data_IF_276974793003
#
_entry.id   IF_276974793003
#
_cell.length_a   1.000
_cell.length_b   1.000
_cell.length_c   1.000
_cell.angle_alpha   90.00
_cell.angle_beta   90.00
_cell.angle_gamma   90.00
#
_symmetry.space_group_name_H-M   'P 1'
#
loop_
_entity.id
_entity.type
_entity.pdbx_description
1 polymer ?
#
# COMPACT_ATOMS: atom_id res chain seq x y z
N UNK A 1 18.55 35.94 19.31
CA UNK A 1 18.12 35.54 18.45
C UNK A 1 18.28 34.01 18.08
N UNK A 2 19.53 33.12 18.82
CA UNK A 2 19.13 32.08 18.35
C UNK A 2 18.39 31.38 18.61
N UNK A 3 17.43 31.37 19.86
CA UNK A 3 16.16 30.74 20.62
C UNK A 3 15.13 31.01 19.63
N UNK A 4 15.13 32.52 18.72
CA UNK A 4 13.52 32.59 18.34
C UNK A 4 14.00 32.20 16.71
N UNK A 5 15.23 31.84 16.21
CA UNK A 5 15.47 30.94 15.04
C UNK A 5 15.51 29.04 14.85
N UNK A 6 15.31 29.05 16.20
CA UNK A 6 14.81 27.35 16.76
C UNK A 6 13.49 27.39 17.00
N UNK A 7 12.80 28.69 17.52
CA UNK A 7 11.32 28.29 17.64
C UNK A 7 10.52 28.64 16.28
N UNK A 8 11.24 29.19 15.55
CA UNK A 8 10.45 29.61 14.28
C UNK A 8 11.14 28.25 13.34
N UNK A 9 12.54 27.73 13.40
CA UNK A 9 12.41 26.44 12.67
C UNK A 9 11.60 25.21 13.11
N UNK A 10 10.98 25.00 14.21
CA UNK A 10 10.32 24.30 15.14
C UNK A 10 8.52 24.28 14.57
N UNK A 11 8.77 25.52 14.58
CA UNK A 11 6.92 26.26 14.08
C UNK A 11 7.22 25.41 12.57
N UNK A 12 8.22 25.57 11.96
CA UNK A 12 8.18 25.31 10.21
C UNK A 12 8.07 23.98 10.26
N UNK A 13 8.74 23.03 10.86
CA UNK A 13 8.40 21.65 10.88
C UNK A 13 7.34 21.55 11.61
N UNK A 14 6.58 21.91 12.38
CA UNK A 14 4.76 21.75 12.71
C UNK A 14 3.84 22.24 11.39
N UNK A 15 4.34 22.74 10.47
CA UNK A 15 3.48 23.43 9.38
C UNK A 15 3.41 22.31 8.17
N UNK A 16 4.72 21.72 7.94
CA UNK A 16 4.40 20.63 7.30
C UNK A 16 3.29 19.80 6.98
N UNK A 17 2.00 20.02 7.55
CA UNK A 17 0.79 19.56 7.71
C UNK A 17 0.81 19.59 6.07
N UNK A 18 0.68 18.55 5.13
CA UNK A 18 0.16 18.19 3.86
C UNK A 18 -0.97 18.98 3.53
N UNK A 19 -0.83 19.94 2.99
CA UNK A 19 -1.99 20.36 1.57
C UNK A 19 -2.49 19.48 0.72
N UNK A 20 -3.54 19.60 1.62
CA UNK A 20 -4.29 18.29 0.73
C UNK A 20 -4.92 19.43 -0.37
N UNK A 21 -5.90 19.17 -1.58
CA UNK A 21 -6.49 19.99 -2.46
C UNK A 21 -7.28 19.93 -1.79
N UNK A 22 -7.58 21.32 -1.80
CA UNK A 22 -8.57 22.53 -1.40
C UNK A 22 -10.09 22.51 -1.93
N UNK A 23 -9.79 21.67 -2.99
CA UNK A 23 -11.42 20.94 -4.15
C UNK A 23 -12.44 20.59 -3.57
N UNK A 24 -13.06 21.34 -2.67
CA UNK A 24 -14.79 20.76 -2.08
C UNK A 24 -15.56 20.87 -3.29
N UNK A 25 -15.48 20.98 -4.54
CA UNK A 25 -16.17 21.34 -5.61
C UNK A 25 -17.17 19.69 -5.89
N UNK A 26 -18.02 20.37 -6.99
CA UNK A 26 -18.60 19.12 -7.99
C UNK A 26 -17.86 18.37 -8.85
N UNK A 27 -17.94 16.89 -8.94
CA UNK A 27 -17.16 16.20 -9.14
C UNK A 27 -17.09 16.06 -10.92
N UNK A 28 -15.96 16.62 -11.21
CA UNK A 28 -16.18 16.98 -12.72
C UNK A 28 -16.62 15.99 -13.75
N UNK A 29 -17.48 16.14 -14.77
CA UNK A 29 -18.10 15.91 -15.73
C UNK A 29 -17.24 15.00 -16.63
N UNK A 30 -17.01 13.42 -16.68
CA UNK A 30 -16.21 12.85 -18.22
C UNK A 30 -17.35 12.37 -18.61
N UNK A 31 -17.15 12.26 -20.00
CA UNK A 31 -18.09 11.73 -20.94
C UNK A 31 -17.68 10.19 -21.53
N UNK A 32 -16.66 9.50 -20.27
CA UNK A 32 -16.33 7.90 -20.77
C UNK A 32 -17.23 6.88 -19.37
N UNK A 33 -18.41 7.17 -19.33
CA UNK A 33 -18.71 6.21 -18.43
C UNK A 33 -18.75 4.54 -19.08
N UNK A 34 -17.96 3.70 -19.06
CA UNK A 34 -17.53 2.24 -18.58
C UNK A 34 -16.97 2.20 -17.24
N UNK A 35 -17.30 1.56 -16.77
CA UNK A 35 -16.82 1.23 -15.32
C UNK A 35 -15.91 -0.03 -15.92
N UNK A 36 -14.12 0.72 -16.06
CA UNK A 36 -13.12 -0.11 -16.62
C UNK A 36 -13.14 -1.34 -15.68
N UNK A 37 -12.66 -2.62 -16.17
CA UNK A 37 -12.59 -3.68 -15.45
C UNK A 37 -11.28 -4.20 -15.46
N UNK A 38 -10.50 -4.38 -14.53
CA UNK A 38 -9.22 -5.05 -13.41
C UNK A 38 -9.94 -6.39 -13.45
N UNK A 39 -9.29 -7.83 -14.48
CA UNK A 39 -9.52 -8.93 -14.03
C UNK A 39 -7.81 -9.29 -12.77
N UNK A 40 -8.42 -10.17 -12.12
CA UNK A 40 -7.32 -10.76 -10.63
C UNK A 40 -7.89 -12.77 -11.23
N UNK A 41 -6.83 -12.92 -12.02
CA UNK A 41 -7.49 -14.40 -12.55
C UNK A 41 -6.18 -15.16 -10.74
N UNK A 42 -6.57 -16.34 -10.65
CA UNK A 42 -5.88 -17.60 -9.83
C UNK A 42 -4.81 -18.08 -10.59
N UNK A 43 -3.58 -17.79 -10.29
CA UNK A 43 -2.44 -17.80 -10.81
C UNK A 43 -1.63 -18.38 -9.63
N UNK A 44 -1.67 -19.61 -9.10
CA UNK A 44 -0.85 -19.49 -7.60
C UNK A 44 0.53 -19.78 -8.37
N UNK A 45 1.86 -18.96 -7.46
CA UNK A 45 3.51 -19.52 -7.94
C UNK A 45 4.20 -18.64 -8.99
N UNK A 46 3.07 -18.03 -9.55
CA UNK A 46 3.43 -17.80 -11.50
C UNK A 46 4.26 -16.60 -10.86
N UNK A 47 4.00 -15.32 -10.07
CA UNK A 47 4.83 -13.61 -9.90
C UNK A 47 5.39 -13.96 -9.00
N UNK A 48 6.65 -13.19 -8.87
CA UNK A 48 7.45 -12.87 -8.30
C UNK A 48 7.39 -11.43 -8.00
N UNK A 49 7.56 -10.56 -6.59
CA UNK A 49 7.62 -9.40 -6.92
C UNK A 49 9.56 -8.49 -6.45
N UNK A 50 9.80 -8.81 -7.90
CA UNK A 50 10.53 -8.18 -8.18
C UNK A 50 10.79 -7.04 -9.34
N UNK A 51 10.05 -6.64 -9.33
CA UNK A 51 9.87 -5.74 -10.32
C UNK A 51 10.24 -5.98 -12.09
N UNK A 52 10.47 -7.14 -12.30
CA UNK A 52 10.86 -7.92 -13.39
C UNK A 52 9.61 -8.59 -14.65
N UNK A 53 9.34 -7.42 -15.16
CA UNK A 53 7.80 -8.07 -15.93
C UNK A 53 7.79 -9.41 -16.73
N UNK A 54 8.77 -10.13 -16.74
CA UNK A 54 8.62 -11.46 -17.63
C UNK A 54 7.90 -12.52 -16.79
N UNK A 55 7.53 -12.61 -15.79
CA UNK A 55 6.47 -13.56 -14.94
C UNK A 55 5.10 -12.77 -15.16
N UNK A 56 4.82 -11.91 -15.87
CA UNK A 56 3.61 -11.29 -16.01
C UNK A 56 3.41 -11.57 -17.28
N UNK A 57 4.00 -11.79 -18.65
CA UNK A 57 3.67 -11.88 -20.05
C UNK A 57 2.69 -12.83 -20.32
N UNK A 58 2.21 -13.74 -19.48
CA UNK A 58 0.94 -14.33 -19.43
C UNK A 58 0.00 -14.16 -19.37
N UNK A 59 -0.52 -12.72 -18.72
CA UNK A 59 -1.69 -12.59 -17.50
C UNK A 59 -2.01 -11.19 -18.71
N UNK A 60 -3.48 -11.44 -18.71
CA UNK A 60 -4.33 -10.43 -19.82
C UNK A 60 -4.32 -8.75 -19.03
N UNK A 61 -4.13 -7.82 -19.46
CA UNK A 61 -3.59 -6.61 -19.17
C UNK A 61 -5.33 -5.73 -19.62
N UNK A 62 -5.51 -4.93 -18.19
CA UNK A 62 -6.14 -3.85 -19.14
C UNK A 62 -6.18 -3.15 -19.04
N UNK A 63 -6.03 -1.69 -20.05
CA UNK A 63 -5.65 -0.23 -20.66
C UNK A 63 -6.47 0.52 -20.20
N UNK A 64 -5.76 1.59 -19.81
CA UNK A 64 -6.10 2.63 -19.17
C UNK A 64 -5.66 4.12 -20.11
N UNK A 65 -6.51 4.92 -20.68
CA UNK A 65 -5.97 6.06 -20.45
C UNK A 65 -5.94 7.15 -19.48
N UNK A 66 -4.54 7.79 -18.95
CA UNK A 66 -4.13 8.20 -18.01
C UNK A 66 -4.33 10.16 -18.48
N UNK A 67 -5.47 10.05 -17.42
CA UNK A 67 -6.07 11.64 -17.54
C UNK A 67 -5.86 12.19 -16.04
N UNK A 68 -5.47 13.79 -16.21
CA UNK A 68 -5.15 14.82 -15.07
C UNK A 68 -6.88 14.33 -14.14
N UNK A 69 -6.36 13.89 -12.94
CA UNK A 69 -7.38 14.14 -11.77
C UNK A 69 -8.09 14.77 -11.76
N UNK A 70 -7.77 16.63 -11.47
CA UNK A 70 -8.98 17.20 -11.42
C UNK A 70 -9.35 17.76 -12.67
N UNK A 71 -8.97 17.77 -13.88
CA UNK A 71 -9.13 18.36 -15.31
C UNK A 71 -8.96 17.14 -16.61
N UNK A 72 -10.31 16.12 -16.51
CA UNK A 72 -9.88 14.69 -17.39
C UNK A 72 -10.37 15.42 -18.64
N UNK A 73 -9.42 16.03 -19.43
CA UNK A 73 -9.49 16.11 -20.60
C UNK A 73 -8.40 15.62 -21.45
N UNK A 74 -9.17 15.00 -22.69
CA UNK A 74 -8.21 13.87 -23.44
C UNK A 74 -6.87 14.32 -24.00
N UNK A 75 -7.24 16.02 -24.19
CA UNK A 75 -6.10 17.14 -24.52
C UNK A 75 -5.25 17.16 -23.35
N UNK A 76 -5.16 17.32 -22.65
CA UNK A 76 -4.50 17.10 -21.31
C UNK A 76 -4.09 15.53 -20.96
N UNK A 77 -4.19 14.40 -21.69
CA UNK A 77 -3.92 13.12 -21.28
C UNK A 77 -2.25 13.04 -21.07
N UNK A 78 -1.79 12.04 -20.11
CA UNK A 78 -0.33 11.93 -20.18
C UNK A 78 0.51 11.64 -21.21
N UNK A 79 1.68 12.19 -21.79
CA UNK A 79 2.17 12.25 -23.27
C UNK A 79 3.21 10.83 -23.10
N UNK A 80 2.92 10.54 -22.31
CA UNK A 80 3.80 9.11 -22.32
C UNK A 80 2.76 7.54 -22.35
N UNK A 81 1.72 7.81 -22.75
CA UNK A 81 0.61 7.64 -22.96
C UNK A 81 -0.49 6.86 -21.98
N UNK A 82 -0.89 5.56 -22.01
CA UNK A 82 -1.74 4.49 -21.20
C UNK A 82 -1.09 3.83 -20.31
N UNK A 83 -1.90 3.85 -19.03
CA UNK A 83 -1.24 2.81 -17.99
C UNK A 83 -2.19 1.09 -18.71
N UNK A 84 -1.36 0.16 -18.01
CA UNK A 84 -1.64 -1.32 -18.58
C UNK A 84 -1.41 -1.82 -16.65
N UNK A 85 -3.14 -2.31 -16.13
CA UNK A 85 -2.76 -2.88 -15.21
C UNK A 85 -3.27 -4.32 -15.36
N UNK A 86 -2.04 -4.92 -14.95
CA UNK A 86 -2.21 -7.02 -14.39
C UNK A 86 -2.70 -6.63 -13.22
N UNK A 87 -3.71 -7.60 -13.05
CA UNK A 87 -3.50 -8.32 -11.52
C UNK A 87 -3.63 -10.26 -11.63
N UNK A 88 -3.27 -10.91 -10.30
CA UNK A 88 -3.44 -12.10 -10.22
C UNK A 88 -3.73 -12.28 -8.79
N UNK A 89 -4.09 -13.33 -8.25
CA UNK A 89 -3.96 -13.94 -7.44
C UNK A 89 -3.75 -15.32 -6.17
N UNK A 90 -2.79 -16.07 -5.87
CA UNK A 90 -2.79 -17.03 -5.30
C UNK A 90 -3.44 -17.71 -4.26
N UNK A 91 -4.90 -17.20 -3.94
CA UNK A 91 -6.08 -17.48 -3.01
C UNK A 91 -5.95 -16.76 -1.66
N UNK A 92 -4.89 -17.02 -1.23
CA UNK A 92 -3.93 -15.50 -0.10
C UNK A 92 -3.77 -14.32 -0.21
N UNK A 93 -2.99 -14.21 -1.26
CA UNK A 93 -2.39 -12.66 -1.72
C UNK A 93 -3.09 -12.36 -3.13
N UNK A 94 -3.55 -11.29 -3.15
CA UNK A 94 -3.39 -10.42 -4.27
C UNK A 94 -2.06 -9.85 -5.06
N UNK A 95 -1.78 -9.75 -6.40
CA UNK A 95 -0.69 -9.57 -6.75
C UNK A 95 -1.07 -8.20 -7.96
N UNK A 96 -0.68 -6.91 -8.25
CA UNK A 96 -1.17 -5.97 -9.39
C UNK A 96 0.62 -5.77 -9.79
N UNK A 97 0.28 -5.83 -11.56
CA UNK A 97 1.63 -5.21 -11.88
C UNK A 97 0.92 -3.59 -12.63
N UNK A 98 1.66 -2.41 -12.80
CA UNK A 98 1.42 -1.37 -13.26
C UNK A 98 2.84 -1.09 -14.36
N UNK A 99 2.07 -0.75 -15.46
CA UNK A 99 3.12 -0.48 -16.54
C UNK A 99 3.01 0.74 -17.24
N UNK A 100 3.42 1.41 -17.09
CA UNK A 100 3.58 2.72 -17.42
C UNK A 100 4.75 3.28 -18.43
N UNK A 101 4.55 3.91 -19.65
CA UNK A 101 5.48 4.39 -20.73
C UNK A 101 6.45 5.51 -19.86
N UNK A 102 7.53 6.06 -20.09
CA UNK A 102 7.63 7.29 -19.59
C UNK A 102 9.55 7.06 -19.34
N UNK A 103 10.23 7.83 -19.75
CA UNK A 103 11.15 8.22 -19.76
C UNK A 103 12.12 8.74 -18.25
N UNK A 104 13.03 7.57 -18.04
CA UNK A 104 13.77 7.40 -16.89
C UNK A 104 14.50 9.08 -16.00
N UNK A 105 13.60 9.10 -14.92
CA UNK A 105 13.10 9.80 -14.25
C UNK A 105 13.33 9.39 -12.79
N UNK A 106 14.44 9.54 -12.39
CA UNK A 106 15.12 9.42 -11.30
C UNK A 106 16.33 10.14 -10.30
N UNK A 107 16.20 11.09 -9.66
CA UNK A 107 16.82 11.56 -8.54
C UNK A 107 17.41 11.11 -7.31
N UNK A 108 18.54 10.56 -6.91
CA UNK A 108 19.27 10.26 -5.76
C UNK A 108 19.01 10.97 -4.73
N UNK A 109 18.12 11.16 -3.84
CA UNK A 109 18.26 12.01 -2.54
C UNK A 109 19.56 12.65 -2.35
N UNK A 110 19.55 13.98 -2.78
CA UNK A 110 20.89 14.80 -2.39
C UNK A 110 20.85 15.70 -1.34
N UNK A 111 21.68 15.77 -0.69
CA UNK A 111 21.38 17.21 0.83
C UNK A 111 21.82 18.28 0.01
N UNK A 112 20.48 19.22 0.06
CA UNK A 112 21.00 20.51 -0.02
C UNK A 112 21.42 21.36 1.28
N UNK A 113 22.67 21.30 1.34
CA UNK A 113 23.60 22.48 2.59
C UNK A 113 23.48 23.07 2.72
N UNK A 114 23.34 24.49 1.67
CA UNK A 114 22.77 25.81 1.24
C UNK A 114 22.66 26.40 0.17
N UNK A 115 21.72 27.37 -0.21
CA UNK A 115 21.23 27.74 -1.64
C UNK A 115 21.97 27.53 -2.88
N UNK A 116 23.26 27.19 -2.28
CA UNK A 116 24.40 27.30 -3.67
C UNK A 116 25.04 26.07 -3.33
N UNK A 117 25.27 25.37 -2.63
CA UNK A 117 26.07 24.07 -2.72
C UNK A 117 25.04 22.79 -2.37
N UNK A 118 25.03 21.98 -3.39
CA UNK A 118 24.67 20.62 -3.59
C UNK A 118 25.37 19.54 -3.88
N UNK A 119 25.33 19.14 -2.46
CA UNK A 119 26.59 18.04 -2.71
C UNK A 119 25.88 16.75 -2.21
N UNK A 120 26.03 15.53 -2.98
CA UNK A 120 25.48 13.81 -2.63
C UNK A 120 26.83 13.59 -1.84
N UNK A 121 27.08 14.03 -0.74
CA UNK A 121 28.29 13.45 0.12
C UNK A 121 27.85 11.78 0.43
N UNK A 122 28.97 11.66 1.12
CA UNK A 122 29.75 10.45 1.41
C UNK A 122 28.53 9.81 2.70
N UNK A 123 28.14 8.46 2.70
CA UNK A 123 27.79 7.49 2.62
C UNK A 123 27.12 7.65 4.38
N UNK A 124 28.15 8.19 5.03
CA UNK A 124 28.07 8.28 6.85
C UNK A 124 27.48 8.88 7.40
N UNK A 125 27.24 10.56 7.30
CA UNK A 125 26.92 11.75 7.57
C UNK A 125 25.56 12.63 7.69
N UNK A 126 24.47 11.47 6.82
CA UNK A 126 23.84 12.22 5.83
C UNK A 126 22.28 11.84 5.96
N UNK A 127 21.38 12.36 7.08
CA UNK A 127 19.67 12.26 6.41
C UNK A 127 19.48 12.31 4.50
N UNK A 128 18.71 11.02 4.43
CA UNK A 128 18.56 11.05 3.06
C UNK A 128 17.60 12.01 3.01
N UNK A 129 17.07 12.98 2.72
CA UNK A 129 16.48 13.61 2.55
C UNK A 129 15.57 13.44 0.53
N UNK A 130 15.45 12.50 0.63
CA UNK A 130 14.37 11.94 -1.09
C UNK A 130 13.87 13.45 -1.19
N UNK A 131 13.96 13.68 -2.59
CA UNK A 131 12.89 14.66 -3.50
C UNK A 131 12.24 13.63 -3.84
N UNK A 132 10.92 13.20 -3.55
CA UNK A 132 9.46 12.43 -4.39
C UNK A 132 9.05 12.68 -4.85
N UNK A 133 8.71 14.38 -5.37
CA UNK A 133 8.42 14.97 -6.40
C UNK A 133 9.12 15.07 -7.35
N UNK A 134 10.25 14.55 -7.74
CA UNK A 134 11.07 13.92 -8.72
C UNK A 134 11.47 13.49 -9.32
N UNK A 135 10.40 12.37 -8.74
CA UNK A 135 10.43 10.81 -9.31
C UNK A 135 9.06 10.09 -9.18
N UNK A 136 9.00 9.55 -10.67
CA UNK A 136 7.67 8.93 -10.71
C UNK A 136 6.82 8.10 -9.30
N UNK A 137 5.40 8.18 -9.54
CA UNK A 137 4.80 7.88 -8.14
C UNK A 137 3.50 7.10 -8.48
N UNK A 138 3.06 5.96 -8.11
CA UNK A 138 1.84 5.37 -8.00
C UNK A 138 1.09 5.40 -7.02
N UNK A 139 -0.32 5.07 -6.75
CA UNK A 139 -1.10 4.88 -6.05
C UNK A 139 -2.60 3.45 -6.33
N UNK A 140 -2.76 3.00 -5.77
CA UNK A 140 -3.55 2.23 -5.83
C UNK A 140 -4.97 2.27 -4.77
N UNK A 141 -6.34 2.69 -5.05
CA UNK A 141 -7.38 2.68 -3.98
C UNK A 141 -8.19 1.83 -4.29
N UNK A 142 -8.52 1.70 -2.98
CA UNK A 142 -9.79 0.84 -2.85
C UNK A 142 -10.95 1.48 -1.84
N UNK A 143 -11.94 0.77 -2.26
CA UNK A 143 -13.27 0.81 -1.66
C UNK A 143 -13.62 0.03 -0.56
N UNK A 144 -13.80 0.85 0.85
CA UNK A 144 -14.43 -0.18 2.24
C UNK A 144 -15.60 0.62 2.50
N UNK A 145 -15.95 2.17 2.66
CA UNK A 145 -17.21 2.28 2.97
C UNK A 145 -18.29 2.13 2.09
N UNK A 146 -19.29 1.69 2.05
CA UNK A 146 -20.67 1.36 1.19
C UNK A 146 -20.74 2.88 0.55
N UNK A 147 -20.51 4.07 1.20
CA UNK A 147 -20.59 5.25 0.79
C UNK A 147 -19.52 5.71 0.28
N UNK A 148 -18.41 5.55 -0.21
CA UNK A 148 -16.89 6.23 -0.33
C UNK A 148 -16.87 6.37 -2.01
N UNK A 149 -16.66 7.56 -2.15
CA UNK A 149 -16.91 7.56 -3.61
C UNK A 149 -15.33 7.69 -4.01
N UNK A 150 -15.28 7.50 -5.45
CA UNK A 150 -14.02 7.90 -6.09
C UNK A 150 -13.12 9.28 -5.98
N UNK A 151 -14.53 9.97 -6.15
CA UNK A 151 -13.58 11.44 -5.80
C UNK A 151 -13.73 12.18 -4.65
N UNK A 152 -12.43 12.90 -4.18
CA UNK A 152 -12.61 12.67 -3.04
C UNK A 152 -11.85 11.93 -1.96
N UNK A 153 -11.79 11.00 -2.99
CA UNK A 153 -10.81 9.77 -1.75
C UNK A 153 -11.79 9.54 -0.51
N UNK A 154 -12.93 9.06 -1.17
CA UNK A 154 -14.37 9.12 -0.12
C UNK A 154 -15.08 9.34 0.41
N UNK A 155 -14.89 10.96 -0.05
CA UNK A 155 -15.60 12.10 -0.61
C UNK A 155 -16.50 12.76 1.20
N UNK A 156 -15.99 12.70 2.20
CA UNK A 156 -15.90 13.12 3.41
C UNK A 156 -16.27 14.70 3.39
N UNK A 157 -17.20 15.06 3.56
CA UNK A 157 -17.32 16.72 3.36
C UNK A 157 -16.54 17.60 5.29
N UNK A 158 -16.26 16.50 5.91
CA UNK A 158 -15.77 17.33 6.68
C UNK A 158 -14.24 17.92 6.61
N UNK A 159 -13.89 19.55 7.49
CA UNK A 159 -12.61 20.12 6.92
C UNK A 159 -11.74 19.57 7.35
N UNK A 160 -10.28 19.61 7.49
CA UNK A 160 -9.21 19.30 7.84
C UNK A 160 -9.04 19.78 9.22
N UNK A 161 -8.74 18.64 9.98
CA UNK A 161 -8.84 18.17 11.49
C UNK A 161 -10.10 18.16 12.02
N UNK A 162 -11.52 18.67 11.35
CA UNK A 162 -12.97 17.82 11.90
C UNK A 162 -13.08 16.08 11.84
N UNK A 163 -12.62 15.56 11.07
CA UNK A 163 -13.40 14.24 10.92
C UNK A 163 -12.92 13.28 11.81
N UNK A 164 -14.26 12.26 12.09
CA UNK A 164 -14.24 11.67 13.12
C UNK A 164 -15.22 10.21 12.12
N UNK A 165 -14.91 9.08 12.66
CA UNK A 165 -15.62 7.95 12.90
C UNK A 165 -17.41 8.44 13.23
N UNK A 166 -17.50 9.26 13.32
CA UNK A 166 -19.16 9.25 13.21
C UNK A 166 -19.66 9.85 11.74
N UNK A 167 -18.93 11.27 11.70
CA UNK A 167 -19.09 11.94 10.57
C UNK A 167 -18.94 11.56 9.39
N UNK A 168 -17.70 10.82 9.46
CA UNK A 168 -17.00 10.41 8.00
C UNK A 168 -17.26 8.72 7.73
N UNK A 169 -18.37 7.82 8.37
CA UNK A 169 -18.61 6.61 8.66
C UNK A 169 -19.12 6.30 7.52
N UNK A 170 -18.63 4.70 6.49
CA UNK A 170 -19.17 4.96 5.51
C UNK A 170 -18.65 5.26 4.23
N UNK A 171 -17.08 5.73 4.27
CA UNK A 171 -16.71 6.87 3.34
C UNK A 171 -15.23 6.38 3.35
N UNK A 172 -15.24 5.60 3.89
CA UNK A 172 -13.58 4.89 3.95
C UNK A 172 -12.98 4.83 2.44
N UNK A 173 -11.59 4.31 2.47
CA UNK A 173 -10.95 3.92 1.86
C UNK A 173 -9.62 4.15 2.08
N UNK A 174 -9.36 2.92 1.34
CA UNK A 174 -7.81 2.17 1.17
C UNK A 174 -6.83 2.51 0.38
N UNK A 175 -5.27 2.95 0.67
CA UNK A 175 -4.94 3.70 -0.26
C UNK A 175 -3.54 2.63 -0.08
N UNK A 176 -2.94 2.03 -1.25
CA UNK A 176 -1.33 1.96 -0.88
C UNK A 176 -0.62 3.09 -2.23
N UNK A 177 0.33 4.21 -1.61
CA UNK A 177 1.00 5.11 -2.69
C UNK A 177 2.26 4.57 -2.18
N UNK A 178 3.38 4.35 -3.98
CA UNK A 178 4.58 3.99 -3.82
C UNK A 178 4.93 4.95 -4.58
N UNK A 179 6.24 6.01 -3.69
CA UNK A 179 7.27 6.74 -4.82
C UNK A 179 8.13 6.02 -4.92
N UNK A 180 8.91 5.86 -6.20
CA UNK A 180 10.39 5.90 -6.54
C UNK A 180 11.44 6.33 -5.51
N UNK A 181 11.35 7.88 -5.58
CA UNK A 181 12.21 8.71 -4.56
C UNK A 181 13.49 7.99 -4.45
N UNK A 182 13.95 7.74 -3.00
CA UNK A 182 14.90 7.02 -3.37
C UNK A 182 15.35 5.18 -2.70
N UNK A 183 14.21 4.51 -3.56
CA UNK A 183 14.14 3.23 -4.20
C UNK A 183 15.29 2.69 -5.06
N UNK A 184 15.94 1.72 -4.31
CA UNK A 184 16.50 1.12 -5.41
C UNK A 184 15.58 0.50 -6.47
N UNK A 185 15.45 0.12 -7.53
CA UNK A 185 15.15 -0.62 -8.62
C UNK A 185 15.54 -2.38 -8.30
N UNK A 186 14.30 -2.95 -7.90
CA UNK A 186 14.21 -4.71 -8.00
C UNK A 186 14.31 -4.89 -6.50
N UNK A 187 14.50 -4.16 -5.76
CA UNK A 187 14.37 -4.35 -4.55
C UNK A 187 12.27 -4.43 -3.87
N UNK A 188 12.78 -4.93 -2.61
CA UNK A 188 11.44 -5.52 -1.74
C UNK A 188 11.34 -4.35 -0.78
N UNK A 189 9.95 -3.44 -1.03
CA UNK A 189 9.61 -2.35 -0.49
C UNK A 189 8.46 -2.49 0.58
N UNK A 190 8.12 -2.25 1.61
CA UNK A 190 6.45 -2.04 2.46
C UNK A 190 6.89 -3.40 3.32
N UNK A 191 5.89 -3.55 4.21
CA UNK A 191 6.33 -4.57 5.32
C UNK A 191 6.96 -4.21 6.31
N UNK A 192 7.53 -3.21 6.74
CA UNK A 192 8.56 -2.69 7.78
C UNK A 192 8.35 -2.72 8.66
N UNK A 193 8.60 -3.30 9.84
CA UNK A 193 7.81 -2.60 11.22
C UNK A 193 8.40 -1.78 12.07
N UNK A 194 9.71 -1.23 12.05
CA UNK A 194 10.50 -0.22 12.02
C UNK A 194 10.15 0.64 11.81
N UNK A 195 9.84 1.42 10.38
CA UNK A 195 9.12 2.73 9.80
C UNK A 195 7.70 3.18 10.20
N UNK A 196 6.77 1.71 9.93
CA UNK A 196 5.50 1.96 10.21
C UNK A 196 5.18 2.90 11.31
N UNK A 197 6.29 2.13 13.01
CA UNK A 197 5.78 2.57 13.76
C UNK A 197 5.90 3.73 14.28
N UNK A 198 6.76 4.76 13.33
CA UNK A 198 6.62 6.34 13.69
C UNK A 198 5.59 6.91 12.84
N UNK A 199 4.52 6.18 11.93
CA UNK A 199 3.32 6.71 11.41
C UNK A 199 3.19 7.94 10.63
N UNK A 200 3.88 8.11 9.63
CA UNK A 200 4.15 9.46 9.19
C UNK A 200 4.34 9.23 7.61
N UNK A 201 4.10 7.47 6.92
CA UNK A 201 4.62 7.43 5.52
C UNK A 201 5.62 7.89 5.31
N UNK A 202 6.75 8.18 6.18
CA UNK A 202 8.50 8.09 5.76
C UNK A 202 9.13 7.23 6.32
N UNK A 203 9.32 6.10 5.20
CA UNK A 203 10.15 5.04 5.34
C UNK A 203 11.81 5.69 4.89
N UNK A 204 12.61 4.60 5.49
CA UNK A 204 13.77 5.23 5.56
C UNK A 204 14.31 5.05 4.08
N UNK A 205 14.08 3.89 3.18
CA UNK A 205 14.03 3.51 2.23
C UNK A 205 13.18 2.86 1.24
N UNK A 206 12.75 3.62 0.26
CA UNK A 206 11.18 3.12 -0.79
C UNK A 206 10.06 3.62 -0.09
N UNK A 207 9.58 4.82 -0.44
CA UNK A 207 7.72 4.92 0.28
C UNK A 207 6.66 4.65 0.09
N UNK A 208 6.94 3.32 0.59
CA UNK A 208 5.71 2.61 -0.10
C UNK A 208 5.28 2.61 1.29
N UNK A 209 3.41 3.35 1.02
CA UNK A 209 2.66 3.58 2.31
C UNK A 209 1.40 3.24 1.92
N UNK A 210 1.28 2.54 3.25
CA UNK A 210 -0.27 2.20 3.30
C UNK A 210 -1.21 3.50 4.02
N UNK A 211 -2.11 3.33 3.10
CA UNK A 211 -2.96 5.06 3.45
C UNK A 211 -4.43 4.83 3.90
N UNK A 212 -5.11 5.27 5.05
CA UNK A 212 -6.64 5.31 5.45
C UNK A 212 -7.06 6.51 5.40
N UNK A 213 -8.10 7.14 4.69
CA UNK A 213 -8.80 7.85 4.42
C UNK A 213 -10.04 8.08 4.16
N UNK A 214 -10.67 9.35 5.13
CA UNK A 214 -12.14 9.68 4.39
C UNK A 214 -12.34 10.63 3.08
N UNK A 215 -11.12 11.32 3.31
CA UNK A 215 -11.31 12.54 2.05
C UNK A 215 -9.58 12.88 1.98
N UNK A 216 -9.54 14.36 1.07
CA UNK A 216 -7.92 14.54 0.85
C UNK A 216 -7.43 14.84 1.96
N UNK A 217 -8.15 15.45 2.63
CA UNK A 217 -7.35 16.16 4.34
C UNK A 217 -7.42 15.81 5.54
N UNK A 218 -8.33 14.30 5.72
CA UNK A 218 -8.66 13.21 6.61
C UNK A 218 -7.51 11.86 6.05
N UNK A 219 -5.78 11.88 6.37
CA UNK A 219 -5.53 10.91 6.32
C UNK A 219 -4.92 10.46 7.08
N UNK A 220 -4.49 8.71 6.92
CA UNK A 220 -3.82 8.47 7.90
C UNK A 220 -2.80 7.54 7.56
N UNK A 221 -1.51 7.54 7.77
CA UNK A 221 -0.51 6.88 7.57
C UNK A 221 0.09 5.83 7.95
N UNK A 222 1.06 4.24 7.39
CA UNK A 222 1.30 3.39 7.85
C UNK A 222 0.18 2.74 8.82
N UNK A 223 -0.66 2.42 8.18
CA UNK A 223 -2.13 1.87 8.87
C UNK A 223 -2.16 2.27 10.56
N UNK A 224 -1.78 3.24 10.73
CA UNK A 224 -2.72 4.18 12.45
C UNK A 224 -3.33 4.90 11.64
N UNK A 225 -4.57 5.16 12.34
CA UNK A 225 -5.92 4.99 12.50
C UNK A 225 -5.95 6.81 13.03
N UNK A 226 -7.38 6.87 12.76
CA UNK A 226 -8.19 8.17 13.90
C UNK A 226 -7.95 7.94 15.16
N UNK A 227 -8.00 7.32 15.65
CA UNK A 227 -7.50 6.96 17.05
C UNK A 227 -6.18 5.99 17.16
N UNK A 228 -5.50 7.14 18.39
CA UNK A 228 -3.87 5.97 18.45
C UNK A 228 -4.06 4.45 18.89
N UNK A 229 -5.40 3.85 18.57
CA UNK A 229 -5.39 2.72 18.66
C UNK A 229 -4.91 1.93 17.63
N UNK A 230 -3.45 1.24 17.69
CA UNK A 230 -3.58 0.45 16.63
C UNK A 230 -4.84 -0.82 16.20
N UNK A 231 -5.07 -0.76 15.10
CA UNK A 231 -5.70 -1.52 14.76
C UNK A 231 -5.01 -2.42 14.07
N UNK A 232 -4.19 -2.86 13.97
CA UNK A 232 -3.14 -3.86 13.21
C UNK A 232 -3.60 -3.82 11.90
N UNK A 233 -3.66 -3.04 11.18
CA UNK A 233 -4.04 -2.56 9.61
C UNK A 233 -2.43 -2.42 9.34
N UNK A 234 -1.64 -1.94 9.80
CA UNK A 234 -0.09 -1.55 9.60
C UNK A 234 0.33 -1.82 8.74
N UNK A 235 0.64 -1.49 7.81
CA UNK A 235 1.57 -1.59 6.12
C UNK A 235 1.82 -2.67 5.96
N UNK A 236 0.65 -3.62 5.11
CA UNK A 236 0.50 -5.09 4.79
C UNK A 236 0.93 -5.17 3.22
N UNK A 237 1.41 -3.77 2.63
CA UNK A 237 1.65 -4.06 1.22
C UNK A 237 3.47 -4.14 1.20
N UNK A 238 3.75 -5.10 0.21
CA UNK A 238 4.79 -5.52 -0.44
C UNK A 238 4.84 -4.34 -1.66
N UNK A 239 6.35 -3.97 -2.31
CA UNK A 239 6.20 -3.39 -3.77
C UNK A 239 7.61 -3.11 -4.58
N UNK A 240 7.83 -3.53 -5.71
CA UNK A 240 9.26 -3.32 -5.94
C UNK A 240 9.19 -2.48 -7.49
N UNK A 241 9.66 -1.84 -8.09
CA UNK A 241 10.02 -1.23 -9.00
C UNK A 241 10.95 -1.31 -10.17
N UNK A 242 10.78 -1.06 -11.47
CA UNK A 242 11.89 -1.55 -12.30
C UNK A 242 11.46 -0.57 -14.10
N UNK A 243 12.63 -0.18 -14.40
CA UNK A 243 12.70 0.44 -15.94
C UNK A 243 13.34 -0.39 -16.39
N UNK A 244 12.91 -0.07 -18.17
CA UNK A 244 13.20 -1.16 -19.10
C UNK A 244 14.43 -0.63 -19.70
N UNK A 245 15.10 0.63 -19.54
CA UNK A 245 16.30 0.99 -19.48
C UNK A 245 17.23 0.52 -19.25
N UNK A 246 17.13 -0.05 -17.54
CA UNK A 246 18.08 -1.08 -17.24
C UNK A 246 18.55 -2.36 -17.52
N UNK A 247 19.83 -1.81 -17.61
CA UNK A 247 20.72 -3.49 -18.16
C UNK A 247 21.02 -4.27 -17.16
N UNK A 248 21.06 -4.31 -15.47
CA UNK A 248 21.97 -4.51 -14.59
C UNK A 248 20.57 -4.98 -13.48
N UNK A 249 20.54 -6.42 -13.16
CA UNK A 249 19.77 -6.45 -11.97
C UNK A 249 20.07 -6.62 -10.37
N UNK A 250 21.41 -6.64 -10.40
CA UNK A 250 21.69 -6.38 -9.11
C UNK A 250 22.71 -5.17 -8.44
N UNK A 251 21.48 -4.31 -7.87
CA UNK A 251 21.83 -2.87 -7.26
C UNK A 251 22.35 -3.44 -6.02
N UNK A 252 23.59 -3.94 -5.93
CA UNK A 252 24.23 -3.68 -4.16
C UNK A 252 24.79 -2.99 -4.01
N UNK A 253 25.49 -2.45 -4.94
CA UNK A 253 26.39 -0.89 -4.74
C UNK A 253 26.69 -0.09 -5.53
N UNK A 254 26.80 1.39 -5.25
CA UNK A 254 26.62 2.54 -6.06
C UNK A 254 27.37 2.97 -7.10
N UNK A 255 28.47 2.19 -7.32
CA UNK A 255 29.36 1.83 -8.44
C UNK A 255 29.33 0.87 -9.62
N UNK A 256 28.20 0.51 -9.00
CA UNK A 256 27.37 -0.93 -10.21
C UNK A 256 26.08 -0.17 -10.46
N UNK A 257 26.00 1.20 -10.46
CA UNK A 257 24.97 2.31 -10.27
C UNK A 257 23.74 1.19 -10.78
N UNK A 258 22.69 0.79 -10.21
CA UNK A 258 21.37 0.17 -10.56
C UNK A 258 20.31 1.11 -11.34
N UNK A 259 20.90 2.72 -11.41
CA UNK A 259 20.05 3.64 -11.87
C UNK A 259 20.70 3.72 -13.61
N UNK A 260 19.39 3.95 -14.06
CA UNK A 260 19.61 4.09 -15.51
C UNK A 260 20.09 5.83 -15.67
N UNK A 261 20.49 6.00 -17.30
CA UNK A 261 20.43 7.71 -17.91
C UNK A 261 19.39 8.08 -17.58
N UNK A 262 19.29 9.53 -16.60
CA UNK A 262 18.16 10.08 -16.83
C UNK A 262 17.97 10.71 -18.42
N UNK A 263 16.56 10.90 -18.65
CA UNK A 263 15.86 10.82 -19.62
C UNK A 263 15.92 10.02 -21.07
N UNK A 264 16.43 8.55 -20.28
CA UNK A 264 16.49 7.36 -21.39
C UNK A 264 14.87 7.11 -21.29
N UNK A 265 14.50 6.85 -22.70
CA UNK A 265 13.23 6.24 -22.59
C UNK A 265 12.39 5.20 -22.65
N UNK A 266 11.87 4.62 -21.79
CA UNK A 266 11.31 3.01 -21.58
C UNK A 266 10.27 3.12 -21.16
N UNK A 267 10.13 2.16 -19.97
CA UNK A 267 8.57 1.85 -19.29
C UNK A 267 9.18 1.33 -18.08
N UNK A 268 8.24 1.99 -16.75
CA UNK A 268 7.97 1.42 -15.58
C UNK A 268 7.41 0.66 -15.44
N UNK A 269 7.48 -0.31 -14.48
CA UNK A 269 7.20 -1.51 -14.16
C UNK A 269 7.07 -1.30 -12.61
N UNK A 270 5.92 -1.40 -12.31
CA UNK A 270 5.58 -1.18 -10.59
C UNK A 270 4.85 -2.72 -10.35
N UNK A 271 5.20 -3.31 -9.60
CA UNK A 271 4.90 -4.87 -8.64
C UNK A 271 4.36 -4.44 -7.55
N UNK A 272 2.79 -5.22 -6.76
CA UNK A 272 2.31 -4.69 -5.82
C UNK A 272 1.79 -5.89 -5.24
N UNK A 273 2.00 -6.46 -3.52
CA UNK A 273 1.24 -7.21 -3.12
C UNK A 273 0.66 -6.78 -2.15
N UNK A 274 -0.21 -7.64 -1.54
CA UNK A 274 -0.61 -8.00 0.08
C UNK A 274 -1.90 -8.95 0.43
N UNK A 275 -1.72 -9.71 1.60
CA UNK A 275 -2.82 -10.48 1.63
C UNK A 275 -4.30 -10.10 1.32
N UNK A 276 -4.97 -11.22 0.71
CA UNK A 276 -6.83 -10.97 0.25
C UNK A 276 -7.07 -10.15 1.56
N UNK A 277 -6.91 -10.62 2.72
CA UNK A 277 -7.31 -10.60 4.25
C UNK A 277 -6.41 -10.21 5.05
N UNK A 278 -6.68 -8.71 5.69
CA UNK A 278 -5.88 -8.06 6.09
C UNK A 278 -6.45 -8.45 7.82
N UNK A 279 -5.20 -8.49 8.75
CA UNK A 279 -5.40 -8.43 10.35
C UNK A 279 -6.12 -7.25 11.06
N UNK A 280 -6.85 -6.29 9.68
CA UNK A 280 -7.07 -5.16 10.54
C UNK A 280 -8.42 -5.23 10.86
N UNK A 281 -8.96 -4.70 12.29
CA UNK A 281 -10.30 -4.91 13.20
C UNK A 281 -10.79 -3.80 13.14
N UNK A 282 -10.60 -2.36 12.55
CA UNK A 282 -11.27 -1.33 12.21
C UNK A 282 -11.55 -0.81 11.15
N UNK A 283 -11.30 -1.73 9.71
CA UNK A 283 -12.20 -1.16 8.56
C UNK A 283 -11.31 -0.05 7.91
N UNK A 284 -9.85 -0.10 8.26
CA UNK A 284 -9.47 0.64 7.80
C UNK A 284 -8.13 0.27 6.44
N UNK A 285 -8.63 -1.18 5.61
CA UNK A 285 -8.10 -2.05 4.86
C UNK A 285 -9.36 -2.50 4.19
N UNK A 286 -9.15 -2.50 2.95
CA UNK A 286 -10.10 -3.31 2.26
C UNK A 286 -9.58 -5.00 2.26
N UNK A 287 -10.80 -5.49 2.81
CA UNK A 287 -10.81 -7.35 2.68
C UNK A 287 -10.95 -7.63 1.21
N UNK A 288 -10.31 -8.00 0.62
CA UNK A 288 -10.67 -8.43 -0.67
C UNK A 288 -11.29 -9.83 -0.70
N UNK A 289 -12.61 -10.10 -1.52
CA UNK A 289 -13.28 -11.72 -1.67
C UNK A 289 -13.56 -12.02 -2.66
N UNK A 290 -12.66 -13.18 -3.00
CA UNK A 290 -12.50 -13.90 -3.75
C UNK A 290 -14.32 -14.06 -5.18
N UNK A 291 -14.73 -13.91 -6.17
CA UNK A 291 -16.23 -14.11 -6.80
C UNK A 291 -16.89 -12.91 -6.22
N UNK A 292 -16.23 -11.84 -5.85
CA UNK A 292 -17.00 -10.84 -5.74
C UNK A 292 -16.52 -9.37 -6.87
N UNK A 293 -16.84 -8.43 -6.75
CA UNK A 293 -16.33 -7.16 -7.69
C UNK A 293 -15.96 -6.46 -6.10
N UNK A 294 -14.48 -5.78 -6.56
CA UNK A 294 -13.96 -4.84 -5.84
C UNK A 294 -13.89 -3.66 -6.43
N UNK A 295 -14.12 -1.95 -5.40
CA UNK A 295 -13.97 -0.96 -6.66
C UNK A 295 -12.67 -0.75 -6.38
N UNK A 296 -12.35 -0.37 -7.74
CA UNK A 296 -10.40 0.11 -7.57
C UNK A 296 -10.51 1.54 -8.11
N UNK A 297 -9.28 1.69 -7.73
CA UNK A 297 -8.90 3.38 -8.67
C UNK A 297 -7.01 3.37 -8.61
N UNK A 298 -6.78 4.02 -9.88
CA UNK A 298 -5.19 3.68 -9.60
C UNK A 298 -4.72 5.12 -10.51
N UNK A 299 -3.75 5.63 -9.83
CA UNK A 299 -3.54 7.09 -10.06
C UNK A 299 -2.31 6.94 -10.20
N UNK A 300 -0.66 7.86 -11.31
CA UNK A 300 0.05 8.06 -11.40
C UNK A 300 0.39 9.57 -11.31
N UNK A 301 1.26 10.00 -10.55
CA UNK A 301 2.41 11.04 -10.72
C UNK A 301 3.71 10.86 -11.46
N UNK A 302 3.88 12.10 -12.38
CA UNK A 302 4.96 11.86 -13.62
C UNK A 302 5.97 13.31 -13.25
N UNK A 303 6.66 13.44 -13.18
CA UNK A 303 7.82 14.56 -13.40
C UNK A 303 7.66 15.35 -14.44
N UNK A 304 6.84 15.96 -15.69
CA UNK A 304 6.51 16.34 -16.63
C UNK A 304 8.34 17.42 -16.50
N UNK A 305 8.51 17.54 -17.97
CA UNK A 305 9.98 18.49 -18.63
C UNK A 305 10.71 18.70 -17.25
N UNK A 306 11.14 17.83 -15.96
CA UNK A 306 11.88 17.79 -14.92
C UNK A 306 11.92 18.82 -14.05
N UNK A 307 10.61 18.96 -14.11
CA UNK A 307 9.62 19.93 -12.96
C UNK A 307 8.49 18.88 -12.03
N UNK A 308 9.42 19.47 -10.39
CA UNK A 308 8.27 18.08 -9.59
C UNK A 308 7.32 18.39 -10.03
N UNK A 309 6.35 17.61 -9.54
CA UNK A 309 5.13 17.86 -9.80
C UNK A 309 4.60 17.95 -8.20
N UNK A 310 3.41 18.52 -8.35
CA UNK A 310 2.79 18.49 -6.63
C UNK A 310 1.33 17.71 -6.42
N UNK A 311 0.90 17.73 -5.49
CA UNK A 311 0.03 16.36 -4.48
C UNK A 311 -1.34 16.27 -5.52
N UNK A 312 -1.61 17.45 -6.57
CA UNK A 312 -2.53 17.00 -7.13
C UNK A 312 -2.85 16.68 -8.21
N UNK A 313 -1.62 17.11 -8.65
CA UNK A 313 -0.96 16.64 -10.06
C UNK A 313 -0.94 15.28 -10.60
N UNK A 314 -1.49 14.63 -10.43
CA UNK A 314 -1.71 13.03 -10.81
C UNK A 314 -2.70 13.13 -11.77
N UNK A 315 -2.64 12.00 -12.66
CA UNK A 315 -3.16 11.44 -13.60
C UNK A 315 -3.72 10.09 -13.36
N UNK A 316 -5.60 9.76 -13.39
CA UNK A 316 -6.26 8.70 -12.95
C UNK A 316 -6.26 8.12 -14.20
N UNK A 317 -6.49 6.73 -14.05
CA UNK A 317 -6.72 5.38 -15.31
C UNK A 317 -8.19 5.74 -15.25
N UNK A 318 -8.99 6.78 -14.34
CA UNK A 318 -10.62 6.37 -15.02
C UNK A 318 -11.16 7.51 -14.13
N UNK A 319 -12.62 8.38 -14.32
CA UNK A 319 -13.18 9.25 -13.94
C UNK A 319 -13.99 8.86 -12.66
N UNK A 320 -14.56 7.50 -12.30
CA UNK A 320 -14.76 6.63 -11.42
C UNK A 320 -14.38 5.10 -10.95
N UNK A 321 -15.01 4.80 -10.26
CA UNK A 321 -14.42 3.66 -9.74
C UNK A 321 -14.18 2.27 -10.66
N UNK A 322 -13.21 1.25 -11.07
CA UNK A 322 -12.88 0.63 -11.55
C UNK A 322 -13.17 -0.77 -11.00
N UNK A 323 -13.81 -1.59 -11.65
CA UNK A 323 -14.21 -3.05 -11.19
C UNK A 323 -13.08 -3.92 -11.03
N UNK A 324 -12.28 -4.37 -9.70
CA UNK A 324 -11.90 -5.15 -9.71
C UNK A 324 -12.55 -6.78 -9.40
N UNK A 325 -12.12 -7.29 -10.57
CA UNK A 325 -13.09 -8.67 -10.72
C UNK A 325 -12.13 -9.75 -9.77
N UNK A 326 -11.56 -10.70 -8.88
CA UNK A 326 -11.14 -11.49 -8.83
C UNK A 326 -11.86 -12.95 -8.78
N UNK A 327 -11.14 -13.69 -9.46
CA UNK A 327 -11.96 -14.77 -10.08
C UNK A 327 -11.56 -15.90 -9.14
N UNK A 328 -12.81 -16.53 -8.97
CA UNK A 328 -12.53 -17.91 -8.13
C UNK A 328 -11.39 -18.67 -9.46
N UNK A 329 -10.73 -20.01 -8.73
CA UNK A 329 -10.05 -21.04 -9.32
C UNK A 329 -11.15 -21.72 -10.11
N UNK A 330 -10.24 -21.97 -11.36
CA UNK A 330 -11.49 -22.86 -12.08
C UNK A 330 -12.18 -24.33 -11.15
N UNK A 331 -11.24 -24.87 -10.50
CA UNK A 331 -11.78 -25.72 -9.24
C UNK A 331 -12.60 -25.43 -8.49
N UNK A 332 -12.41 -24.71 -7.89
CA UNK A 332 -13.42 -23.20 -7.40
C UNK A 332 -14.68 -23.39 -7.72
N UNK A 333 -14.70 -22.69 -9.18
CA UNK A 333 -15.76 -22.26 -10.15
C UNK A 333 -16.79 -23.40 -10.38
N UNK A 334 -16.62 -24.86 -10.14
CA UNK A 334 -16.96 -25.99 -10.18
C UNK A 334 -17.36 -26.55 -9.12
N UNK A 335 -17.11 -26.28 -7.95
CA UNK A 335 -17.36 -26.68 -6.61
C UNK A 335 -18.70 -25.69 -6.54
N UNK A 336 -19.87 -26.59 -6.66
CA UNK A 336 -21.20 -26.57 -5.74
C UNK A 336 -21.30 -26.30 -4.12
N UNK A 337 -20.77 -25.50 -3.48
CA UNK A 337 -20.81 -25.64 -2.28
C UNK A 337 -22.36 -26.50 -2.07
N UNK A 338 -22.56 -27.62 -1.19
CA UNK A 338 -23.07 -28.32 -0.66
C UNK A 338 -24.28 -27.55 0.47
N UNK A 339 -25.62 -27.58 0.15
CA UNK A 339 -26.79 -26.52 1.05
C UNK A 339 -26.38 -26.83 2.50
N UNK A 340 -25.71 -25.66 3.18
CA UNK A 340 -25.70 -25.14 4.01
C UNK A 340 -25.98 -26.07 5.18
N UNK A 341 -24.33 -27.23 5.53
CA UNK A 341 -24.61 -27.92 6.68
C UNK A 341 -24.03 -27.29 7.52
N UNK A 342 -25.19 -27.11 9.08
CA UNK A 342 -24.80 -26.49 9.64
C UNK A 342 -24.18 -26.99 10.81
N UNK A 343 -22.77 -26.73 10.98
CA UNK A 343 -21.95 -27.44 11.91
C UNK A 343 -21.23 -28.36 11.20
N UNK A 344 -20.15 -28.24 10.97
CA UNK A 344 -18.82 -29.14 10.27
C UNK A 344 -18.73 -29.79 11.56
N UNK A 345 -18.47 -31.73 11.61
CA UNK A 345 -18.59 -32.65 12.91
C UNK A 345 -17.03 -32.67 12.89
N UNK A 346 -15.75 -31.98 12.39
CA UNK A 346 -14.75 -32.14 12.86
C UNK A 346 -14.86 -30.37 14.03
N UNK A 347 -15.56 -29.87 13.76
CA UNK A 347 -15.38 -28.44 14.70
C UNK A 347 -15.60 -28.88 15.89
N UNK A 348 -16.81 -29.85 15.85
CA UNK A 348 -18.05 -30.46 16.86
C UNK A 348 -16.81 -30.92 18.08
N UNK A 349 -16.04 -31.97 17.29
CA UNK A 349 -15.53 -33.03 17.63
C UNK A 349 -13.71 -32.08 18.27
N UNK A 350 -13.29 -31.29 17.70
CA UNK A 350 -12.34 -30.16 18.22
C UNK A 350 -12.43 -29.59 19.57
N UNK A 351 -14.36 -28.95 19.62
CA UNK A 351 -14.75 -28.40 20.55
C UNK A 351 -14.87 -29.26 21.73
N UNK A 352 -15.27 -30.50 21.58
CA UNK A 352 -15.58 -31.50 22.85
C UNK A 352 -14.12 -31.99 23.22
N UNK A 353 -13.21 -32.47 22.30
CA UNK A 353 -11.62 -32.64 22.64
C UNK A 353 -11.16 -31.35 23.65
N UNK A 354 -11.11 -30.10 23.37
CA UNK A 354 -10.92 -28.88 24.06
C UNK A 354 -11.13 -28.75 25.53
N UNK A 355 -12.62 -29.30 25.48
CA UNK A 355 -13.26 -29.26 27.30
C UNK A 355 -12.66 -30.68 27.30
N UNK A 356 -12.77 -31.39 26.48
CA UNK A 356 -12.28 -32.87 27.93
C UNK A 356 -10.46 -32.78 28.17
N UNK A 357 -9.74 -32.14 27.52
CA UNK A 357 -8.47 -31.59 27.68
C UNK A 357 -8.33 -30.34 28.77
N UNK A 358 -9.39 -29.68 29.04
CA UNK A 358 -9.51 -28.37 30.08
C UNK A 358 -9.52 -29.68 31.13
N UNK A 359 -10.73 -30.66 31.24
CA UNK A 359 -11.32 -30.87 32.25
C UNK A 359 -9.87 -32.06 32.82
N UNK A 360 -9.40 -32.83 31.89
CA UNK A 360 -8.11 -33.73 32.83
C UNK A 360 -6.89 -32.94 33.34
N UNK A 361 -7.10 -31.42 32.70
CA UNK A 361 -5.63 -30.82 33.10
C UNK A 361 -5.96 -30.39 34.45
N UNK A 362 -7.37 -29.88 34.97
CA UNK A 362 -8.01 -29.94 35.83
C UNK A 362 -7.30 -30.28 36.78
N UNK A 363 -8.04 -32.01 36.88
CA UNK A 363 -8.39 -32.83 37.64
C UNK A 363 -6.54 -33.37 37.76
N UNK A 364 -5.88 -33.10 36.94
CA UNK A 364 -4.52 -33.65 37.11
C UNK A 364 -4.06 -33.01 38.06
N UNK A 365 -3.82 -31.52 38.00
CA UNK A 365 -3.82 -30.52 38.89
C UNK A 365 -4.37 -30.39 40.34
N UNK A 366 -5.15 -30.66 40.55
CA UNK A 366 -5.83 -31.41 41.37
C UNK A 366 -5.52 -32.18 42.32
N UNK A 367 -5.27 -33.55 41.43
CA UNK A 367 -4.86 -34.71 41.87
C UNK A 367 -3.31 -34.72 42.78
N UNK A 368 -2.45 -33.56 41.67
CA UNK A 368 -0.71 -33.33 41.86
C UNK A 368 -0.82 -32.29 43.61
N UNK A 369 -1.76 -31.60 43.54
CA UNK A 369 -2.07 -30.43 44.63
C UNK A 369 -2.48 -31.18 45.89
N UNK A 370 -3.35 -32.43 45.64
CA UNK A 370 -3.64 -32.93 46.94
C UNK A 370 -2.62 -34.17 47.62
N UNK A 371 -1.52 -34.55 46.53
CA UNK A 371 -1.15 -35.76 46.73
C UNK A 371 0.55 -34.75 47.68
N UNK A 372 0.43 -33.42 47.74
CA UNK A 372 1.70 -32.57 48.35
C UNK A 372 2.32 -33.34 49.47
N UNK A 373 2.13 -34.54 50.62
CA UNK A 373 2.87 -34.88 51.42
C UNK A 373 3.69 -35.93 50.95
N UNK A 374 4.22 -36.48 49.83
CA UNK A 374 5.57 -37.46 49.79
C UNK A 374 6.35 -37.37 48.84
N UNK A 375 6.62 -36.13 48.26
CA UNK A 375 7.83 -36.05 47.62
C UNK A 375 9.16 -35.24 48.31
N UNK A 376 9.72 -36.37 48.76
CA UNK A 376 10.94 -35.95 49.61
C UNK A 376 12.40 -34.92 48.42
N UNK A 377 12.79 -33.66 48.79
CA UNK A 377 13.03 -33.42 47.44
C UNK A 377 14.69 -33.54 48.57
N UNK A 378 15.30 -34.21 47.91
CA UNK A 378 17.00 -34.22 48.52
C UNK A 378 17.68 -33.20 48.49
N UNK A 379 18.44 -32.58 49.39
CA UNK A 379 19.24 -31.11 48.76
C UNK A 379 20.39 -31.37 48.21
N UNK A 380 20.79 -30.29 47.12
CA UNK A 380 22.00 -31.00 46.15
C UNK A 380 23.37 -30.88 47.37
N UNK A 381 23.31 -30.57 48.76
CA UNK A 381 24.46 -30.28 49.40
C UNK A 381 24.72 -31.91 49.91
N UNK A 382 23.48 -33.22 49.53
CA UNK A 382 24.04 -34.25 49.61
C UNK A 382 24.48 -35.18 48.98
N UNK A 383 25.12 -35.07 47.86
CA UNK A 383 25.26 -35.65 46.35
C UNK A 383 26.85 -35.35 46.43
#
# INVERSE_FOLDING_TARGET
MRILALVVAAAALLAAAATAHEHHGEAPTCAGGGSGRVLAEFRPGEVTLDGHPADWDGVEASEFALLPALDPDEDKAYAGGKVFVKAVHDGVNIFFMLKVDGDYTYTKGCVVLTSEQVTCAFDWLVEHYSENKKCPSVALMFQIGEKATYYNMGGCKDMPGSCTSKSCRGQEVDIMHFSVGNAIPGRLYGGNHIDNADGNGGDRFGHLVDLYSWNPHCRYLDGIGPKENNSNAQNDWHGAWWHSSLTFHSGFVDDDSPYGKQDEKGTYYFEFSRPLRTMDRLQQDAQFTIGGPNSMAVAFWYPNDGKPWSKSEHYSASCDWLVLDIQPSMEAAHYRPAPNRSWDAATAFALLLSVVAICISVFVGYGASKNRSSVQFTPLEQI
#
